data_IF_258946657355
#
_entry.id   IF_258946657355
#
_cell.length_a   1.000
_cell.length_b   1.000
_cell.length_c   1.000
_cell.angle_alpha   90.00
_cell.angle_beta   90.00
_cell.angle_gamma   90.00
#
_symmetry.space_group_name_H-M   'P 1'
#
loop_
_entity.id
_entity.type
_entity.pdbx_description
1 polymer ?
#
# COMPACT_ATOMS: atom_id res chain seq x y z
N UNK A 1 18.04 -14.22 -13.30
CA UNK A 1 17.12 -14.66 -13.64
C UNK A 1 15.59 -13.29 -13.23
N UNK A 2 14.62 -13.24 -14.22
CA UNK A 2 13.93 -12.26 -13.68
C UNK A 2 12.71 -13.03 -14.22
N UNK A 3 11.50 -12.25 -12.52
CA UNK A 3 9.93 -13.13 -12.83
C UNK A 3 8.97 -12.00 -13.76
N UNK A 4 8.14 -11.77 -14.29
CA UNK A 4 7.34 -10.86 -14.29
C UNK A 4 5.91 -11.11 -14.72
N UNK A 5 5.20 -10.22 -14.58
CA UNK A 5 3.84 -10.43 -14.65
C UNK A 5 3.45 -9.51 -16.35
N UNK A 6 2.37 -10.10 -16.88
CA UNK A 6 2.30 -9.80 -18.24
C UNK A 6 1.06 -9.48 -18.78
N UNK A 7 0.69 -9.33 -19.33
CA UNK A 7 -1.10 -9.44 -20.40
C UNK A 7 -0.74 -10.70 -21.42
N UNK A 8 0.46 -10.58 -22.09
CA UNK A 8 1.32 -11.75 -22.83
C UNK A 8 1.91 -12.54 -22.95
N UNK A 9 2.36 -13.30 -23.60
CA UNK A 9 3.62 -14.40 -23.76
C UNK A 9 4.77 -13.82 -24.35
N UNK A 10 4.74 -12.30 -24.33
CA UNK A 10 5.81 -11.44 -24.90
C UNK A 10 6.25 -10.15 -23.54
N UNK A 11 8.00 -10.56 -23.60
CA UNK A 11 8.35 -9.71 -22.77
C UNK A 11 8.35 -8.29 -23.37
N UNK A 12 7.89 -7.22 -22.85
CA UNK A 12 7.82 -5.89 -23.34
C UNK A 12 8.06 -5.06 -21.84
N UNK A 13 8.14 -3.78 -22.44
CA UNK A 13 8.28 -2.62 -21.02
C UNK A 13 6.60 -2.58 -20.43
N UNK A 14 5.66 -2.62 -21.06
CA UNK A 14 4.60 -2.99 -20.29
C UNK A 14 4.35 -4.08 -18.87
N UNK A 15 5.40 -4.95 -18.79
CA UNK A 15 5.52 -5.81 -18.25
C UNK A 15 5.55 -5.36 -16.75
N UNK A 16 4.79 -6.10 -15.78
CA UNK A 16 5.41 -6.09 -14.10
C UNK A 16 6.39 -6.70 -13.89
N UNK A 17 7.95 -6.21 -13.45
CA UNK A 17 8.56 -6.77 -12.70
C UNK A 17 8.39 -7.61 -11.06
N UNK A 18 8.09 -8.96 -11.10
CA UNK A 18 7.78 -9.08 -9.46
C UNK A 18 8.96 -9.54 -8.81
N UNK A 19 10.02 -10.29 -9.42
CA UNK A 19 11.26 -10.47 -8.69
C UNK A 19 12.00 -11.04 -9.37
N UNK A 20 13.57 -10.71 -9.10
CA UNK A 20 14.98 -11.11 -9.15
C UNK A 20 15.61 -12.46 -8.74
N UNK A 21 15.59 -13.80 -9.40
CA UNK A 21 16.55 -14.97 -9.01
C UNK A 21 17.84 -14.80 -9.18
N UNK A 22 19.20 -14.53 -8.73
CA UNK A 22 20.36 -15.28 -8.71
C UNK A 22 20.25 -16.88 -9.18
N UNK A 23 20.94 -16.66 -10.47
CA UNK A 23 20.93 -18.13 -11.14
C UNK A 23 22.24 -18.91 -10.27
N UNK A 24 23.33 -18.31 -10.20
CA UNK A 24 24.30 -18.74 -10.13
C UNK A 24 25.58 -19.20 -11.15
N UNK A 25 26.61 -20.24 -11.23
CA UNK A 25 26.92 -21.21 -12.18
C UNK A 25 26.46 -21.88 -12.68
N UNK A 26 26.40 -21.98 -14.13
CA UNK A 26 25.85 -23.29 -14.59
C UNK A 26 27.02 -24.36 -15.50
N UNK A 27 27.75 -25.18 -15.21
CA UNK A 27 28.15 -25.40 -16.93
C UNK A 27 27.54 -26.09 -17.94
N UNK A 28 28.64 -25.69 -19.06
CA UNK A 28 27.62 -26.18 -20.50
C UNK A 28 26.77 -27.64 -20.17
N UNK A 29 26.22 -27.84 -20.64
CA UNK A 29 25.27 -29.16 -20.67
C UNK A 29 24.22 -29.55 -19.50
N UNK A 30 24.20 -28.70 -18.16
CA UNK A 30 24.08 -28.65 -17.13
C UNK A 30 22.49 -28.04 -17.39
N UNK A 31 22.28 -28.73 -15.98
CA UNK A 31 20.77 -27.40 -15.50
C UNK A 31 20.54 -27.20 -14.19
N UNK A 32 19.57 -26.57 -13.90
CA UNK A 32 19.32 -26.17 -12.81
C UNK A 32 17.67 -25.58 -12.39
N UNK A 33 17.24 -26.67 -11.56
CA UNK A 33 16.04 -26.56 -10.99
C UNK A 33 15.58 -25.63 -9.70
N UNK A 34 14.87 -24.48 -9.34
CA UNK A 34 14.31 -23.95 -7.98
C UNK A 34 13.09 -23.46 -7.99
N UNK A 35 12.83 -22.57 -6.99
CA UNK A 35 11.65 -22.09 -6.97
C UNK A 35 11.77 -20.99 -6.15
N UNK A 36 10.58 -19.84 -6.07
CA UNK A 36 10.61 -18.61 -6.27
C UNK A 36 9.41 -18.28 -5.35
N UNK A 37 8.83 -17.38 -4.83
CA UNK A 37 7.53 -16.64 -4.19
C UNK A 37 7.62 -15.33 -5.15
N UNK A 38 7.06 -15.11 -5.17
CA UNK A 38 6.70 -13.60 -6.01
C UNK A 38 5.14 -13.24 -5.85
N UNK A 39 5.33 -11.97 -5.10
CA UNK A 39 3.98 -11.42 -5.07
C UNK A 39 3.14 -10.18 -6.23
N UNK A 40 1.98 -10.74 -6.63
CA UNK A 40 1.18 -10.14 -7.39
C UNK A 40 0.99 -9.04 -6.81
N UNK A 41 0.90 -7.43 -7.18
CA UNK A 41 0.27 -6.57 -7.09
C UNK A 41 -1.55 -6.75 -6.88
N UNK A 42 -1.57 -5.49 -6.09
CA UNK A 42 -2.98 -5.55 -5.66
C UNK A 42 -3.68 -4.96 -6.86
N UNK A 43 -4.97 -5.30 -7.05
CA UNK A 43 -5.71 -4.73 -8.01
C UNK A 43 -5.47 -5.42 -9.35
N UNK A 44 -4.39 -6.13 -9.73
CA UNK A 44 -4.11 -7.06 -10.80
C UNK A 44 -5.15 -7.92 -10.66
N UNK A 45 -5.74 -8.44 -11.62
CA UNK A 45 -7.03 -9.55 -11.91
C UNK A 45 -7.62 -9.98 -13.35
N UNK A 46 -7.73 -11.14 -13.45
CA UNK A 46 -8.04 -11.57 -14.81
C UNK A 46 -6.89 -12.40 -15.32
N UNK A 47 -6.97 -12.63 -16.56
CA UNK A 47 -6.23 -13.64 -17.41
C UNK A 47 -4.79 -12.97 -17.06
N UNK A 48 -3.49 -13.27 -16.85
CA UNK A 48 -2.23 -13.14 -16.86
C UNK A 48 -1.32 -14.22 -17.66
N UNK A 49 -0.01 -13.81 -17.79
CA UNK A 49 0.98 -14.52 -17.88
C UNK A 49 2.42 -14.65 -16.54
N UNK A 50 2.73 -15.37 -16.19
CA UNK A 50 4.26 -15.10 -15.76
C UNK A 50 4.96 -15.72 -16.80
N UNK A 51 5.88 -14.31 -16.91
CA UNK A 51 7.23 -15.08 -17.63
C UNK A 51 8.78 -14.88 -16.91
N UNK A 52 8.89 -16.31 -16.87
CA UNK A 52 10.46 -16.85 -16.26
C UNK A 52 11.52 -16.19 -17.53
N UNK A 53 12.23 -15.16 -17.40
CA UNK A 53 13.36 -14.57 -18.08
C UNK A 53 14.65 -15.06 -17.86
N UNK A 54 15.56 -15.80 -18.04
CA UNK A 54 16.89 -16.26 -18.41
C UNK A 54 18.01 -14.62 -18.70
N UNK A 55 18.62 -14.84 -17.66
CA UNK A 55 19.80 -13.49 -17.44
C UNK A 55 18.95 -12.46 -18.31
N UNK A 56 17.83 -12.00 -17.53
CA UNK A 56 16.77 -10.57 -17.95
C UNK A 56 17.65 -9.61 -17.96
N UNK A 57 18.99 -9.56 -17.36
CA UNK A 57 20.28 -7.98 -16.98
C UNK A 57 20.81 -8.38 -18.32
N UNK A 58 20.89 -9.44 -18.92
CA UNK A 58 21.80 -9.67 -19.78
C UNK A 58 23.58 -9.51 -19.83
N UNK A 59 23.90 -9.69 -18.89
CA UNK A 59 24.89 -10.40 -18.14
C UNK A 59 26.46 -11.12 -18.71
N UNK A 60 25.37 -12.25 -19.07
CA UNK A 60 25.98 -13.72 -19.76
C UNK A 60 26.30 -13.18 -21.54
N UNK A 61 27.63 -13.65 -22.01
CA UNK A 61 27.22 -13.54 -23.38
C UNK A 61 26.47 -14.56 -23.91
N UNK A 62 25.37 -14.55 -24.51
CA UNK A 62 24.18 -15.74 -24.89
C UNK A 62 24.05 -15.27 -26.70
N UNK A 63 24.11 -16.59 -26.99
CA UNK A 63 24.30 -16.23 -28.66
C UNK A 63 22.64 -16.57 -29.64
N UNK A 64 21.92 -16.89 -28.65
CA UNK A 64 20.49 -17.17 -28.93
C UNK A 64 19.24 -16.36 -27.46
N UNK A 65 19.26 -15.62 -27.41
CA UNK A 65 18.58 -14.94 -26.60
C UNK A 65 16.82 -15.16 -26.95
N UNK A 66 16.55 -15.57 -27.75
CA UNK A 66 15.26 -15.62 -28.33
C UNK A 66 14.57 -17.07 -27.47
N UNK A 67 14.86 -17.89 -26.78
CA UNK A 67 14.98 -19.19 -26.18
C UNK A 67 14.80 -18.43 -24.06
N UNK A 68 15.57 -17.48 -24.41
CA UNK A 68 15.31 -17.18 -22.84
C UNK A 68 14.56 -16.66 -22.33
N UNK A 69 12.86 -16.78 -22.95
CA UNK A 69 11.77 -16.32 -22.13
C UNK A 69 10.93 -17.59 -22.02
N UNK A 70 10.34 -17.98 -20.77
CA UNK A 70 9.11 -19.20 -20.81
C UNK A 70 7.83 -17.87 -20.09
N UNK A 71 6.87 -18.30 -21.07
CA UNK A 71 5.54 -18.31 -20.16
C UNK A 71 4.53 -19.40 -20.00
N UNK A 72 3.86 -18.29 -18.90
CA UNK A 72 3.19 -19.56 -18.55
C UNK A 72 1.59 -19.08 -17.99
N UNK A 73 0.51 -19.04 -18.36
CA UNK A 73 -0.83 -18.51 -18.32
C UNK A 73 -1.52 -18.77 -16.68
N UNK A 74 -1.69 -17.95 -16.37
CA UNK A 74 -2.53 -18.04 -14.49
C UNK A 74 -3.76 -17.07 -14.45
N UNK A 75 -4.75 -17.16 -14.19
CA UNK A 75 -6.08 -16.52 -13.77
C UNK A 75 -5.66 -16.19 -12.44
N UNK A 76 -5.98 -14.78 -12.11
CA UNK A 76 -5.30 -14.10 -11.00
C UNK A 76 -7.10 -13.51 -10.45
N UNK A 77 -6.58 -14.24 -9.50
CA UNK A 77 -9.00 -13.73 -8.82
C UNK A 77 -8.20 -12.63 -7.68
N UNK A 78 -9.78 -11.56 -7.63
CA UNK A 78 -9.57 -10.82 -6.93
C UNK A 78 -9.63 -10.93 -5.30
N UNK A 79 -8.68 -10.19 -4.75
CA UNK A 79 -8.61 -10.28 -3.23
C UNK A 79 -9.20 -9.04 -2.67
N UNK A 80 -10.42 -9.37 -2.34
CA UNK A 80 -10.79 -7.97 -1.57
C UNK A 80 -9.94 -6.93 -0.56
N UNK A 81 -9.61 -6.20 -1.10
CA UNK A 81 -8.97 -5.48 -0.02
C UNK A 81 -9.72 -3.87 0.67
N UNK A 82 -9.70 -3.34 2.05
CA UNK A 82 -10.57 -2.59 2.32
C UNK A 82 -9.72 -1.26 2.29
N UNK A 83 -10.32 -0.24 1.69
CA UNK A 83 -9.53 1.06 1.97
C UNK A 83 -10.21 2.43 2.83
N UNK A 84 -9.76 2.63 3.32
CA UNK A 84 -10.39 3.38 4.30
C UNK A 84 -9.73 5.04 4.05
N UNK A 85 -11.44 5.56 3.52
CA UNK A 85 -10.90 7.51 3.48
C UNK A 85 -11.98 7.98 4.94
N UNK A 86 -11.07 8.83 4.76
CA UNK A 86 -11.58 10.28 6.25
C UNK A 86 -12.53 11.35 5.28
N UNK A 87 -13.25 11.92 5.73
CA UNK A 87 -13.96 12.89 5.09
C UNK A 87 -14.76 13.91 5.96
N UNK A 88 -15.68 14.59 5.92
CA UNK A 88 -15.98 15.73 6.81
C UNK A 88 -15.66 16.04 7.94
N UNK A 89 -14.08 16.16 7.60
CA UNK A 89 -13.50 16.98 8.93
C UNK A 89 -13.91 18.49 9.10
N UNK A 90 -14.68 18.90 10.29
CA UNK A 90 -14.80 19.80 10.52
C UNK A 90 -14.60 19.97 12.87
N UNK A 91 -14.02 21.59 12.87
CA UNK A 91 -14.25 22.05 13.86
C UNK A 91 -15.22 21.76 14.88
N UNK A 92 -15.57 21.18 15.93
CA UNK A 92 -16.19 21.39 16.47
C UNK A 92 -16.56 22.60 17.57
N UNK A 93 -15.14 22.91 18.13
CA UNK A 93 -14.94 23.74 18.97
C UNK A 93 -14.44 25.10 18.28
N UNK A 94 -15.66 25.89 18.45
CA UNK A 94 -15.90 27.40 18.15
C UNK A 94 -14.95 28.68 18.08
N UNK A 95 -14.27 28.32 19.40
CA UNK A 95 -13.12 29.21 20.04
C UNK A 95 -11.91 28.29 20.70
N UNK A 96 -10.96 27.51 20.05
CA UNK A 96 -10.33 27.10 20.01
C UNK A 96 -8.60 27.55 20.88
N UNK A 97 -8.32 26.93 21.81
CA UNK A 97 -7.60 27.75 22.92
C UNK A 97 -6.10 26.55 23.12
N UNK A 98 -5.09 27.40 23.11
CA UNK A 98 -3.71 26.53 23.62
C UNK A 98 -4.10 25.97 24.96
N UNK A 99 -4.06 24.45 25.22
CA UNK A 99 -3.77 24.04 26.64
C UNK A 99 -5.52 23.58 26.84
N UNK A 100 -6.24 23.45 26.18
CA UNK A 100 -7.80 23.58 26.16
C UNK A 100 -8.04 22.01 25.20
N UNK A 101 -8.96 21.25 25.61
CA UNK A 101 -9.40 20.70 24.36
C UNK A 101 -10.20 21.45 23.19
N UNK A 102 -9.53 20.99 22.16
CA UNK A 102 -10.09 20.91 21.04
C UNK A 102 -10.60 20.15 20.17
N UNK A 103 -12.03 19.76 19.78
CA UNK A 103 -12.88 18.93 19.24
C UNK A 103 -12.93 19.16 17.79
N UNK A 104 -12.85 18.19 16.97
CA UNK A 104 -12.77 17.51 15.79
C UNK A 104 -13.54 16.18 15.18
N UNK A 105 -14.95 16.64 14.73
CA UNK A 105 -15.39 16.00 13.96
C UNK A 105 -14.69 15.45 12.38
N UNK A 106 -15.11 13.64 12.42
CA UNK A 106 -14.73 13.27 11.32
C UNK A 106 -15.94 11.87 10.57
N UNK A 107 -15.65 11.72 9.44
CA UNK A 107 -16.14 10.44 9.31
C UNK A 107 -14.73 9.95 8.66
N UNK A 108 -15.34 8.35 8.42
CA UNK A 108 -14.30 7.34 7.88
C UNK A 108 -15.12 6.76 7.16
N UNK A 109 -14.78 6.17 5.95
CA UNK A 109 -16.16 5.33 4.71
C UNK A 109 -14.76 4.42 4.51
N UNK A 110 -15.58 2.95 4.60
CA UNK A 110 -14.83 2.06 3.56
C UNK A 110 -14.65 1.66 2.35
N UNK A 111 -14.01 2.38 1.48
CA UNK A 111 -14.21 3.10 0.01
C UNK A 111 -13.87 1.58 -1.04
N UNK A 112 -12.87 0.38 -0.33
CA UNK A 112 -12.55 -0.45 -0.88
C UNK A 112 -13.79 -1.77 -0.81
N UNK A 113 -13.46 -2.76 -1.47
CA UNK A 113 -14.28 -4.21 -1.80
C UNK A 113 -14.05 -5.09 -0.73
N UNK A 114 -12.85 -4.78 0.39
CA UNK A 114 -12.77 -5.70 1.24
C UNK A 114 -13.54 -5.25 2.59
N UNK A 115 -13.51 -6.12 3.76
CA UNK A 115 -14.04 -5.31 4.93
C UNK A 115 -12.73 -5.34 5.63
N UNK A 116 -12.71 -3.85 6.04
CA UNK A 116 -11.62 -3.46 7.47
C UNK A 116 -11.93 -4.23 8.39
N UNK A 117 -10.03 -4.73 9.38
CA UNK A 117 -10.78 -5.24 11.01
C UNK A 117 -9.13 -5.09 11.21
N UNK A 118 -9.75 -4.36 12.79
CA UNK A 118 -8.75 -3.84 13.57
C UNK A 118 -8.14 -2.56 12.96
N UNK A 119 -7.94 -1.47 12.93
CA UNK A 119 -7.29 -1.02 12.66
C UNK A 119 -6.91 0.70 13.70
N UNK A 120 -5.97 1.55 13.31
CA UNK A 120 -6.24 2.83 14.39
C UNK A 120 -6.19 4.06 13.77
N UNK A 121 -7.29 4.83 14.02
CA UNK A 121 -6.80 6.47 13.91
C UNK A 121 -6.01 7.10 14.85
N UNK A 122 -5.03 8.13 14.16
CA UNK A 122 -3.98 8.37 14.37
C UNK A 122 -4.07 10.29 14.40
N UNK A 123 -4.10 10.79 15.59
CA UNK A 123 -4.21 12.23 15.67
C UNK A 123 -3.03 12.81 16.36
N UNK A 124 -2.71 14.05 15.56
CA UNK A 124 -1.69 14.71 15.52
C UNK A 124 -1.62 15.86 15.12
N UNK A 125 -0.81 17.02 15.26
CA UNK A 125 -1.05 18.17 15.01
C UNK A 125 0.86 18.65 14.81
N UNK A 126 0.53 20.11 13.69
CA UNK A 126 1.77 20.87 13.55
C UNK A 126 1.57 22.52 12.65
N UNK A 127 2.72 23.04 12.91
CA UNK A 127 2.49 24.48 12.26
C UNK A 127 3.00 24.06 11.01
N UNK A 128 3.41 22.86 10.79
CA UNK A 128 3.43 23.20 9.16
C UNK A 128 3.38 22.17 8.32
N UNK A 129 3.67 20.67 8.52
CA UNK A 129 3.97 19.78 7.64
C UNK A 129 3.10 18.20 8.71
N UNK A 130 2.71 17.32 7.96
CA UNK A 130 2.08 15.96 8.63
C UNK A 130 3.63 15.59 9.03
N UNK A 131 4.57 15.77 7.95
CA UNK A 131 5.97 14.53 8.35
C UNK A 131 6.39 15.21 9.70
N UNK A 132 6.05 16.41 10.32
CA UNK A 132 6.73 17.02 11.02
C UNK A 132 6.26 17.22 12.60
N UNK A 133 4.24 16.53 12.29
CA UNK A 133 3.44 16.80 13.37
C UNK A 133 4.07 15.90 14.82
N UNK A 134 3.46 16.34 15.51
CA UNK A 134 3.80 15.67 17.24
C UNK A 134 2.21 15.01 16.61
N UNK A 135 2.53 14.03 17.39
CA UNK A 135 1.53 12.61 18.01
C UNK A 135 0.67 13.25 19.03
N UNK A 136 -0.76 12.98 19.30
CA UNK A 136 -1.33 13.69 20.19
C UNK A 136 -2.03 12.02 20.60
N UNK A 137 -2.78 11.17 19.90
CA UNK A 137 -2.68 10.12 20.38
C UNK A 137 -3.43 9.31 19.55
N UNK A 138 -3.39 7.94 19.91
CA UNK A 138 -4.30 7.51 18.23
C UNK A 138 -5.47 5.99 19.22
N UNK A 139 -6.34 6.22 18.28
CA UNK A 139 -7.84 5.57 18.86
C UNK A 139 -7.56 3.91 17.68
N UNK A 140 -7.88 3.29 18.99
CA UNK A 140 -7.89 1.65 18.37
C UNK A 140 -9.16 1.54 18.03
N UNK A 141 -9.37 0.89 16.71
CA UNK A 141 -10.73 0.40 16.33
C UNK A 141 -10.85 -1.01 16.19
N UNK A 142 -11.70 -1.18 17.49
CA UNK A 142 -11.67 -3.51 17.28
C UNK A 142 -12.56 -3.54 17.04
N UNK A 143 -12.97 -3.23 15.56
CA UNK A 143 -14.60 -3.65 15.19
C UNK A 143 -13.96 -4.02 13.02
N UNK A 144 -15.12 -4.57 13.04
CA UNK A 144 -15.16 -4.57 11.69
C UNK A 144 -15.92 -3.69 10.57
N UNK A 145 -15.34 -2.71 9.62
CA UNK A 145 -16.03 -1.83 8.72
C UNK A 145 -16.34 -2.52 7.20
N UNK A 146 -17.52 -3.19 6.90
CA UNK A 146 -18.16 -3.54 5.61
C UNK A 146 -17.61 -2.60 4.34
N UNK A 147 -17.50 -3.42 3.42
CA UNK A 147 -17.96 -1.73 2.27
C UNK A 147 -18.57 -1.25 1.88
N UNK A 148 -17.96 -0.04 1.33
CA UNK A 148 -19.40 0.92 1.83
C UNK A 148 -20.08 1.65 3.34
N UNK A 149 -19.72 0.98 4.38
CA UNK A 149 -19.94 1.40 5.57
C UNK A 149 -18.70 2.81 5.74
N UNK A 150 -19.87 3.38 6.71
CA UNK A 150 -18.84 4.41 7.42
C UNK A 150 -19.38 4.64 8.73
N UNK A 151 -18.26 5.57 9.79
CA UNK A 151 -18.56 6.11 11.00
C UNK A 151 -18.21 7.39 11.39
N UNK A 152 -18.88 7.81 12.02
CA UNK A 152 -19.28 9.72 12.77
C UNK A 152 -18.19 9.51 13.46
N UNK A 153 -16.72 10.17 14.08
CA UNK A 153 -16.58 9.98 15.47
C UNK A 153 -16.00 11.40 15.94
N UNK A 154 -16.23 11.97 16.76
CA UNK A 154 -15.40 13.12 17.41
C UNK A 154 -13.98 12.95 18.55
N UNK A 155 -12.76 13.55 17.87
CA UNK A 155 -11.65 13.41 18.79
C UNK A 155 -11.41 15.03 19.23
N UNK A 156 -10.82 14.40 20.46
CA UNK A 156 -10.19 16.03 21.02
C UNK A 156 -8.52 16.20 20.88
N UNK A 157 -8.09 16.31 20.58
CA UNK A 157 -6.95 17.62 20.96
C UNK A 157 -6.16 18.86 21.51
N UNK A 158 -5.35 18.57 22.52
CA UNK A 158 -4.71 19.71 23.27
C UNK A 158 -3.32 20.00 22.21
N UNK A 159 -3.79 21.16 22.35
CA UNK A 159 -1.98 21.78 21.81
C UNK A 159 -1.45 22.25 23.27
N UNK A 160 -0.08 21.55 23.97
CA UNK A 160 0.50 22.54 25.00
C UNK A 160 0.35 24.45 24.84
N UNK A 161 0.37 24.83 26.11
CA UNK A 161 0.98 25.96 26.34
C UNK A 161 2.31 25.73 26.55
N UNK A 162 3.05 27.28 26.13
CA UNK A 162 2.92 28.39 25.38
C UNK A 162 2.73 28.75 24.11
N UNK A 163 1.98 27.52 23.35
CA UNK A 163 2.05 27.37 21.91
C UNK A 163 0.71 28.03 21.44
N UNK A 164 1.42 29.45 20.78
CA UNK A 164 0.19 29.80 20.10
C UNK A 164 0.26 30.70 18.72
N UNK A 165 -0.47 30.46 17.58
CA UNK A 165 -0.69 31.11 16.53
C UNK A 165 -1.82 29.60 15.37
N UNK A 166 -1.57 29.36 14.10
CA UNK A 166 -1.72 28.83 13.45
C UNK A 166 -1.31 27.18 13.77
N UNK A 167 -2.14 26.02 13.80
CA UNK A 167 -2.13 24.77 13.71
C UNK A 167 -2.73 24.35 12.90
N UNK A 168 -2.64 23.09 11.74
CA UNK A 168 -2.98 22.13 11.10
C UNK A 168 -3.34 21.06 12.11
N UNK A 169 -4.09 20.75 12.06
CA UNK A 169 -4.96 19.11 12.84
C UNK A 169 -4.79 17.96 11.69
N UNK A 170 -4.43 16.68 11.73
CA UNK A 170 -4.14 15.89 11.05
C UNK A 170 -4.97 14.61 12.05
N UNK A 171 -5.68 13.78 11.08
CA UNK A 171 -6.34 12.69 11.32
C UNK A 171 -5.79 11.59 9.62
N UNK A 172 -5.29 10.56 10.79
CA UNK A 172 -4.64 9.43 9.36
C UNK A 172 -5.26 8.17 10.00
N UNK A 173 -6.04 7.10 9.10
CA UNK A 173 -6.20 6.08 9.63
C UNK A 173 -5.54 4.90 8.69
N UNK A 174 -5.30 3.73 9.23
CA UNK A 174 -4.41 2.71 8.87
C UNK A 174 -3.04 3.28 8.85
N UNK A 175 -2.56 4.05 9.69
CA UNK A 175 -1.25 4.28 9.42
C UNK A 175 0.14 3.18 9.78
#
# INVERSE_FOLDING_TARGET
>A
NGIYLSTDEMLDAGDIKLETVLGGKLSGGASKSGSVSAKIPYGFTGNAYILLVADHEGKNPDVNRTNNVVSRAVNVENVPVPDLAISGVTLVTEYPAAGQPIRIAYTVTNIGDGEAKSWKDKVSYSRNTLKNATLSHNIARNTTLAPGQSYNDTTEVIIPLPNTGNFAIYIEVNP
#
